data_IF_090321835299
#
_entry.id   IF_090321835299
#
_cell.length_a   1.000
_cell.length_b   1.000
_cell.length_c   1.000
_cell.angle_alpha   90.00
_cell.angle_beta   90.00
_cell.angle_gamma   90.00
#
_symmetry.space_group_name_H-M   'P 1'
#
loop_
_entity.id
_entity.type
_entity.pdbx_description
1 polymer ?
#
# COMPACT_ATOMS: atom_id res chain seq x y z
N UNK A 1 18.71 14.72 -18.57
CA UNK A 1 17.53 14.85 -20.02
C UNK A 1 16.96 13.87 -19.72
N UNK A 2 15.33 14.52 -20.07
CA UNK A 2 14.38 13.99 -19.80
C UNK A 2 13.57 13.37 -21.31
N UNK A 3 13.47 12.44 -21.64
CA UNK A 3 13.01 12.18 -23.05
C UNK A 3 11.48 12.11 -22.61
N UNK A 4 10.54 12.66 -22.97
CA UNK A 4 9.15 13.02 -22.69
C UNK A 4 8.73 12.17 -23.78
N UNK A 5 8.33 10.76 -23.85
CA UNK A 5 6.98 9.74 -24.07
C UNK A 5 5.61 10.88 -24.07
N UNK A 6 4.93 11.22 -24.76
CA UNK A 6 3.58 11.74 -24.41
C UNK A 6 3.09 10.46 -25.45
N UNK A 7 2.38 9.80 -24.16
CA UNK A 7 0.61 8.64 -24.88
C UNK A 7 -0.29 9.78 -24.63
N UNK A 8 -0.95 9.89 -25.10
CA UNK A 8 -2.46 10.08 -24.75
C UNK A 8 -3.20 9.43 -24.54
N UNK A 9 -3.24 9.30 -22.72
CA UNK A 9 -3.92 8.92 -21.83
C UNK A 9 -5.51 9.48 -21.67
N UNK A 10 -6.58 8.73 -21.29
CA UNK A 10 -7.67 9.37 -20.88
C UNK A 10 -8.00 9.97 -19.86
N UNK A 11 -6.69 10.17 -18.78
CA UNK A 11 -6.76 11.09 -17.51
C UNK A 11 -5.21 10.77 -17.25
N UNK A 12 -4.51 11.88 -16.57
CA UNK A 12 -3.18 11.86 -15.85
C UNK A 12 -3.33 10.41 -15.37
N UNK A 13 -2.20 10.23 -15.04
CA UNK A 13 -1.74 9.14 -14.50
C UNK A 13 -0.54 9.10 -13.59
N UNK A 14 -0.69 9.26 -11.92
CA UNK A 14 -0.12 10.13 -11.24
C UNK A 14 0.53 8.38 -10.53
N UNK A 15 2.30 8.34 -11.43
CA UNK A 15 3.26 6.90 -10.40
C UNK A 15 3.81 7.46 -9.29
N UNK A 16 3.32 6.64 -8.20
CA UNK A 16 3.90 6.89 -6.88
C UNK A 16 4.48 5.88 -6.42
N UNK A 17 5.79 5.27 -6.83
CA UNK A 17 6.00 4.28 -6.04
C UNK A 17 7.31 4.19 -5.38
N UNK A 18 7.01 3.58 -4.30
CA UNK A 18 8.11 3.82 -3.03
C UNK A 18 9.35 2.61 -3.37
N UNK A 19 10.28 2.37 -2.73
CA UNK A 19 11.21 1.04 -2.82
C UNK A 19 12.08 1.50 -1.54
N UNK A 20 11.82 0.78 -0.63
CA UNK A 20 12.81 0.65 0.61
C UNK A 20 14.04 -0.02 0.55
N UNK A 21 15.22 0.36 0.88
CA UNK A 21 16.38 -0.27 1.21
C UNK A 21 16.82 -0.11 2.16
N UNK A 22 17.82 -1.33 2.37
CA UNK A 22 18.60 -0.92 3.70
C UNK A 22 19.61 -0.90 3.12
N UNK A 23 20.33 0.54 3.67
CA UNK A 23 21.60 0.77 3.37
C UNK A 23 22.39 0.08 4.19
N UNK A 24 22.94 -0.79 4.88
CA UNK A 24 23.98 -1.68 5.17
C UNK A 24 24.08 -2.29 4.26
N UNK A 25 23.47 -3.30 3.78
CA UNK A 25 23.76 -4.25 2.75
C UNK A 25 23.08 -3.86 1.05
N UNK A 26 22.60 -2.81 1.00
CA UNK A 26 22.26 -2.19 -0.15
C UNK A 26 20.85 -3.21 -1.06
N UNK A 27 20.04 -4.07 -0.38
CA UNK A 27 19.04 -4.71 -0.74
C UNK A 27 17.79 -4.11 -0.66
N UNK A 28 16.91 -4.36 -1.41
CA UNK A 28 15.50 -3.74 -1.53
C UNK A 28 14.48 -4.74 -0.59
N UNK A 29 13.99 -3.74 0.28
CA UNK A 29 13.12 -4.26 1.40
C UNK A 29 11.25 -4.74 0.29
N UNK A 30 10.67 -5.39 1.21
CA UNK A 30 9.48 -5.42 0.89
C UNK A 30 8.35 -5.60 1.87
N UNK A 31 7.30 -5.73 1.91
CA UNK A 31 6.30 -6.09 3.15
C UNK A 31 6.85 -7.31 4.00
N UNK A 32 6.94 -8.22 3.32
CA UNK A 32 7.18 -9.50 3.87
C UNK A 32 8.77 -9.29 5.17
N UNK A 33 9.44 -8.32 4.58
CA UNK A 33 10.90 -7.79 5.36
C UNK A 33 10.35 -6.87 6.97
N UNK A 34 8.97 -6.68 6.82
CA UNK A 34 8.43 -5.70 8.23
C UNK A 34 7.31 -6.46 8.79
N UNK A 35 6.62 -7.34 7.77
CA UNK A 35 5.78 -8.38 8.46
C UNK A 35 5.94 -9.65 8.20
N UNK A 36 6.17 -10.26 9.67
CA UNK A 36 6.65 -11.82 9.57
C UNK A 36 5.31 -12.94 9.06
N UNK A 37 3.83 -12.51 9.20
CA UNK A 37 3.36 -13.20 8.77
C UNK A 37 1.41 -12.18 8.01
N UNK A 38 1.80 -12.06 6.94
CA UNK A 38 0.17 -11.32 6.17
C UNK A 38 -1.24 -12.30 5.78
N UNK A 39 -1.57 -12.77 7.46
CA UNK A 39 -2.95 -13.45 7.44
C UNK A 39 -4.31 -12.64 7.84
N UNK A 40 -5.00 -12.99 8.16
CA UNK A 40 -6.40 -11.95 8.30
C UNK A 40 -6.04 -11.10 10.08
N UNK A 41 -5.02 -11.86 10.51
CA UNK A 41 -5.27 -10.63 11.48
C UNK A 41 -4.63 -9.01 10.87
N UNK A 42 -3.36 -9.32 9.89
CA UNK A 42 -2.96 -8.44 9.58
C UNK A 42 -3.49 -7.87 8.80
N UNK A 43 -4.79 -8.38 7.81
CA UNK A 43 -6.26 -7.97 7.23
C UNK A 43 -6.66 -7.02 7.77
N UNK A 44 -7.45 -7.51 9.13
CA UNK A 44 -7.90 -6.53 9.60
C UNK A 44 -7.31 -5.84 10.29
N UNK A 45 -6.10 -5.76 10.84
CA UNK A 45 -5.40 -4.09 11.06
C UNK A 45 -5.64 -3.41 9.90
N UNK A 46 -4.78 -3.66 8.67
CA UNK A 46 -4.59 -3.25 7.29
C UNK A 46 -5.99 -2.26 7.40
N UNK A 47 -7.51 -2.99 7.36
CA UNK A 47 -8.23 -2.17 7.30
C UNK A 47 -8.74 -1.45 8.25
N UNK A 48 -8.79 -1.35 9.27
CA UNK A 48 -8.89 -0.52 10.00
C UNK A 48 -7.75 0.41 10.49
N UNK A 49 -6.78 0.48 10.08
CA UNK A 49 -5.97 1.19 10.25
C UNK A 49 -5.95 3.15 9.60
N UNK A 50 -5.07 3.72 10.08
CA UNK A 50 -5.22 5.22 9.88
C UNK A 50 -5.20 5.20 8.46
N UNK A 51 -6.14 6.24 7.24
CA UNK A 51 -6.08 6.20 6.28
C UNK A 51 -5.19 7.80 5.92
N UNK A 52 -4.10 7.98 5.34
CA UNK A 52 -4.06 9.19 5.23
C UNK A 52 -3.99 9.73 3.46
N UNK A 53 -4.91 10.64 3.40
CA UNK A 53 -4.88 11.35 2.31
C UNK A 53 -5.63 12.20 1.89
N UNK A 54 -5.38 13.01 0.95
CA UNK A 54 -6.01 14.74 0.57
C UNK A 54 -7.77 14.57 0.73
N UNK A 55 -8.52 13.33 0.72
CA UNK A 55 -10.10 13.36 0.65
C UNK A 55 -10.33 13.72 2.21
N UNK A 56 -11.17 14.27 2.10
CA UNK A 56 -12.22 14.66 3.28
C UNK A 56 -12.26 13.00 4.18
N UNK A 57 -12.58 13.27 5.52
CA UNK A 57 -12.56 12.08 6.53
C UNK A 57 -14.34 11.53 5.72
N UNK A 58 -14.95 12.35 5.34
CA UNK A 58 -16.43 12.04 5.02
C UNK A 58 -16.29 10.71 3.92
N UNK A 59 -15.98 10.70 3.30
CA UNK A 59 -15.81 9.52 2.42
C UNK A 59 -14.64 8.77 2.47
N UNK A 60 -14.34 8.43 3.42
CA UNK A 60 -13.16 7.24 3.94
C UNK A 60 -14.07 5.86 4.02
N UNK A 61 -15.33 6.02 4.01
CA UNK A 61 -15.75 4.69 3.93
C UNK A 61 -15.78 3.98 2.16
N UNK A 62 -15.83 4.91 1.83
CA UNK A 62 -16.30 4.94 0.64
C UNK A 62 -15.08 4.62 -0.53
N UNK A 63 -13.64 5.21 0.11
CA UNK A 63 -12.45 4.86 0.10
C UNK A 63 -11.90 3.53 0.32
N UNK A 64 -12.06 2.95 1.35
CA UNK A 64 -11.91 1.59 1.85
C UNK A 64 -12.78 0.42 1.54
N UNK A 65 -14.13 1.45 0.87
CA UNK A 65 -14.42 0.09 0.07
C UNK A 65 -13.68 -0.02 -1.36
N UNK A 66 -13.44 1.11 -2.30
CA UNK A 66 -12.60 1.22 -3.45
C UNK A 66 -11.65 0.20 -3.29
N UNK A 67 -10.93 0.75 -2.09
CA UNK A 67 -9.41 -0.13 -2.20
C UNK A 67 -9.34 -1.15 -1.75
N UNK A 68 -10.37 -2.09 -0.99
CA UNK A 68 -10.49 -3.49 -0.26
C UNK A 68 -11.78 -4.36 -1.20
N UNK A 69 -13.06 -3.48 -1.63
CA UNK A 69 -14.00 -4.32 -2.16
C UNK A 69 -13.91 -4.78 -3.00
N UNK A 70 -12.91 -4.80 -3.40
CA UNK A 70 -13.10 -5.81 -4.81
C UNK A 70 -12.42 -7.12 -4.94
N UNK A 71 -11.68 -7.38 -3.59
CA UNK A 71 -10.93 -8.84 -3.40
C UNK A 71 -12.28 -9.42 -2.82
N UNK A 72 -12.32 -10.67 -3.03
CA UNK A 72 -13.62 -11.28 -2.81
C UNK A 72 -13.02 -11.98 -1.15
N UNK A 73 -12.18 -12.17 -0.67
CA UNK A 73 -11.90 -12.52 0.49
C UNK A 73 -10.64 -11.39 1.22
N UNK A 74 -10.38 -12.05 2.77
CA UNK A 74 -9.27 -11.89 3.23
C UNK A 74 -7.96 -12.31 2.78
N UNK A 75 -8.17 -14.05 2.35
CA UNK A 75 -7.55 -14.61 2.20
C UNK A 75 -6.78 -14.20 0.62
N UNK A 76 -7.80 -13.84 -0.17
CA UNK A 76 -7.06 -12.96 -1.50
C UNK A 76 -6.32 -12.33 -1.51
N UNK A 77 -6.70 -10.82 -0.41
CA UNK A 77 -5.94 -10.21 -0.03
C UNK A 77 -4.19 -10.22 0.67
N UNK A 78 -4.70 -11.21 1.36
CA UNK A 78 -3.47 -11.75 2.04
C UNK A 78 -2.43 -12.02 0.97
N UNK A 79 -2.76 -13.20 0.21
CA UNK A 79 -2.47 -13.19 -0.97
C UNK A 79 -1.86 -12.99 -1.50
N UNK A 80 -2.26 -11.73 -2.21
CA UNK A 80 -1.85 -10.44 -2.95
C UNK A 80 -1.00 -9.59 -2.90
N UNK A 81 -0.88 -9.30 -1.31
CA UNK A 81 0.30 -8.88 -0.67
C UNK A 81 1.09 -9.51 -0.22
N UNK A 82 1.49 -10.76 0.17
CA UNK A 82 2.53 -11.80 -0.14
C UNK A 82 3.32 -11.84 -0.90
N UNK A 83 2.56 -11.91 -2.20
CA UNK A 83 3.59 -12.36 -3.48
C UNK A 83 4.05 -10.50 -4.10
N UNK A 84 4.30 -9.41 -3.51
CA UNK A 84 3.95 -8.25 -4.12
C UNK A 84 5.24 -7.54 -4.08
N UNK A 85 6.31 -8.78 -4.37
CA UNK A 85 7.70 -8.21 -4.63
C UNK A 85 8.13 -7.43 -5.91
N UNK A 86 7.08 -7.46 -6.97
CA UNK A 86 7.10 -7.27 -7.97
C UNK A 86 6.27 -6.28 -7.72
N UNK A 87 5.51 -5.74 -7.17
CA UNK A 87 4.45 -4.12 -7.44
C UNK A 87 3.52 -4.70 -8.31
N UNK A 88 3.41 -6.02 -8.94
CA UNK A 88 2.23 -5.97 -10.23
C UNK A 88 1.03 -6.10 -9.74
N UNK A 89 0.47 -5.46 -8.58
CA UNK A 89 -1.14 -5.51 -8.38
C UNK A 89 -1.16 -3.99 -8.22
N UNK A 90 0.09 -3.10 -8.34
CA UNK A 90 -0.58 -1.45 -7.85
C UNK A 90 -0.43 -1.12 -6.56
N UNK A 91 -0.06 -2.05 -5.33
CA UNK A 91 -0.03 -1.90 -3.88
C UNK A 91 1.81 -1.20 -3.89
N UNK A 92 2.23 -0.67 -2.92
CA UNK A 92 2.87 -0.07 -2.70
C UNK A 92 3.47 -0.21 -1.17
N UNK A 93 4.66 -0.42 -0.50
CA UNK A 93 4.71 -0.29 0.57
C UNK A 93 5.97 1.03 0.87
N UNK A 94 6.18 1.61 2.16
CA UNK A 94 6.46 2.62 2.82
C UNK A 94 6.83 2.77 4.24
N UNK A 95 7.96 2.76 4.42
CA UNK A 95 8.19 2.84 5.74
C UNK A 95 9.13 3.75 6.38
N UNK A 96 8.15 4.34 7.82
CA UNK A 96 9.31 5.67 8.46
C UNK A 96 9.31 4.95 9.49
N UNK A 97 9.95 5.64 10.59
CA UNK A 97 10.72 5.17 11.88
C UNK A 97 9.34 4.93 12.60
N UNK A 98 8.15 5.12 12.79
CA UNK A 98 6.80 3.90 13.64
C UNK A 98 6.04 3.90 12.96
N UNK A 99 5.83 3.86 11.30
CA UNK A 99 5.05 3.30 10.63
C UNK A 99 4.95 2.20 9.94
N UNK A 100 4.49 1.75 9.09
CA UNK A 100 4.26 0.66 8.02
C UNK A 100 3.41 1.13 7.37
N UNK A 101 3.20 1.93 5.98
CA UNK A 101 2.71 2.42 5.21
C UNK A 101 2.61 1.54 3.88
N UNK A 102 0.77 1.62 3.34
CA UNK A 102 0.24 0.87 2.22
C UNK A 102 -0.22 1.60 1.28
N UNK A 103 0.27 1.32 0.31
CA UNK A 103 -0.37 2.31 -0.48
C UNK A 103 -1.07 1.59 -2.11
N UNK A 104 -2.67 1.31 -1.67
CA UNK A 104 -3.56 0.31 -2.64
C UNK A 104 -4.18 1.18 -3.72
N UNK A 105 -4.28 0.79 -4.95
CA UNK A 105 -5.18 1.62 -6.11
C UNK A 105 -6.55 1.50 -5.48
N UNK A 106 -6.46 2.51 -6.36
CA UNK A 106 -8.23 2.99 -6.30
C UNK A 106 -8.44 3.42 -7.41
N UNK A 107 -9.58 4.01 -8.13
CA UNK A 107 -9.90 4.55 -9.11
C UNK A 107 -9.27 6.00 -9.55
N UNK A 108 -9.16 6.59 -10.39
CA UNK A 108 -8.54 7.65 -10.89
C UNK A 108 -9.33 8.96 -10.17
N UNK A 109 -10.74 8.89 -10.18
CA UNK A 109 -11.29 10.35 -9.82
C UNK A 109 -11.21 9.85 -8.13
N UNK A 110 -10.64 9.02 -7.44
CA UNK A 110 -10.39 8.99 -6.37
C UNK A 110 -8.61 8.86 -5.68
N UNK A 111 -7.67 9.86 -6.81
CA UNK A 111 -6.69 10.32 -6.62
C UNK A 111 -5.83 8.54 -7.39
N UNK A 112 -6.23 7.97 -7.69
CA UNK A 112 -5.49 6.81 -8.28
C UNK A 112 -4.70 5.79 -7.56
N UNK A 113 -4.55 6.17 -6.11
CA UNK A 113 -4.08 5.36 -4.93
C UNK A 113 -4.55 5.99 -3.88
N UNK A 114 -4.37 5.46 -2.23
CA UNK A 114 -4.67 5.87 -1.25
C UNK A 114 -3.77 5.27 -0.40
N UNK A 115 -3.51 5.84 0.68
CA UNK A 115 -2.64 5.36 1.69
C UNK A 115 -3.03 4.99 3.03
N UNK A 116 -2.68 3.86 3.78
CA UNK A 116 -3.30 3.69 4.71
C UNK A 116 -1.89 3.30 6.13
N UNK A 117 -1.62 3.85 6.86
CA UNK A 117 -0.48 3.72 7.89
C UNK A 117 -0.97 3.01 9.27
N UNK A 118 0.15 1.53 9.38
CA UNK A 118 -0.02 1.39 10.96
C UNK A 118 0.82 1.59 11.55
N UNK A 119 0.55 1.82 12.55
CA UNK A 119 1.68 2.18 13.87
C UNK A 119 2.59 0.40 14.14
N UNK A 120 4.01 0.42 13.98
CA UNK A 120 4.39 -0.41 14.58
C UNK A 120 3.87 -1.73 15.69
N UNK A 121 3.72 -0.36 17.09
CA UNK A 121 3.00 -0.85 17.83
C UNK A 121 1.65 -1.43 18.04
N UNK A 122 0.94 -1.78 17.07
CA UNK A 122 -0.13 -2.19 16.11
C UNK A 122 0.21 -4.10 15.59
N UNK A 123 1.22 -3.90 15.28
CA UNK A 123 1.92 -5.12 14.78
C UNK A 123 2.37 -6.29 15.86
N UNK A 124 1.78 -7.35 16.16
CA UNK A 124 1.97 -8.37 17.43
C UNK A 124 3.60 -8.92 17.18
N UNK A 125 4.39 -8.63 15.82
CA UNK A 125 5.44 -8.55 15.87
C UNK A 125 6.11 -7.49 15.43
N UNK A 126 6.86 -6.68 15.13
CA UNK A 126 7.11 -5.48 14.87
C UNK A 126 8.67 -6.31 13.89
N UNK A 127 8.93 -5.47 13.11
CA UNK A 127 10.00 -6.00 11.99
C UNK A 127 11.72 -6.37 13.02
N UNK A 128 12.01 -6.72 12.32
CA UNK A 128 13.93 -7.06 13.02
C UNK A 128 14.46 -6.41 12.67
#
# INVERSE_FOLDING_TARGET
MLIKVITILAHPHHLFFTINIDLNIGNQLFLTDFVSKIDKDFITILKNSKYVGDLENEFEQQIREQAFGHYKSNEELSLVLSNNKECKNGSYVYVTENVLGISMPVAHVTGGHVEFEIDFSELKEPPL
#
